data_IF_546952987089
#
_entry.id   IF_546952987089
#
_cell.length_a   1.000
_cell.length_b   1.000
_cell.length_c   1.000
_cell.angle_alpha   90.00
_cell.angle_beta   90.00
_cell.angle_gamma   90.00
#
_symmetry.space_group_name_H-M   'P 1'
#
loop_
_entity.id
_entity.type
_entity.pdbx_description
1 polymer ?
#
# COMPACT_ATOMS: atom_id res chain seq x y z
N UNK A 1 46.55 40.29 -40.47
CA UNK A 1 47.08 39.07 -39.94
C UNK A 1 45.90 38.86 -38.38
N UNK A 2 45.39 37.79 -38.84
CA UNK A 2 44.07 37.80 -37.59
C UNK A 2 44.39 36.48 -37.03
N UNK A 3 44.86 36.91 -35.68
CA UNK A 3 45.37 35.56 -34.79
C UNK A 3 43.81 35.40 -34.09
N UNK A 4 43.56 34.42 -34.68
CA UNK A 4 41.85 33.66 -34.17
C UNK A 4 42.76 33.12 -32.49
N UNK A 5 42.30 33.60 -31.76
CA UNK A 5 42.59 32.98 -30.50
C UNK A 5 42.02 31.88 -30.05
N UNK A 6 42.86 30.76 -30.57
CA UNK A 6 42.15 29.16 -30.53
C UNK A 6 42.24 28.77 -28.98
N UNK A 7 42.03 29.76 -27.68
CA UNK A 7 41.70 30.35 -26.72
C UNK A 7 40.52 30.06 -25.98
N UNK A 8 39.63 31.38 -27.28
CA UNK A 8 38.32 31.28 -27.07
C UNK A 8 37.57 29.86 -27.41
N UNK A 9 37.70 29.18 -27.93
CA UNK A 9 37.02 28.12 -28.54
C UNK A 9 36.87 27.09 -27.36
N UNK A 10 37.94 26.56 -27.02
CA UNK A 10 38.61 25.32 -26.14
C UNK A 10 37.64 25.84 -24.86
N UNK A 11 37.67 27.08 -24.46
CA UNK A 11 36.63 27.63 -22.86
C UNK A 11 35.31 27.00 -23.05
N UNK A 12 34.69 27.29 -24.36
CA UNK A 12 33.14 26.80 -24.72
C UNK A 12 33.01 25.51 -24.48
N UNK A 13 34.17 24.62 -24.98
CA UNK A 13 33.69 22.69 -24.94
C UNK A 13 33.77 22.40 -23.26
N UNK A 14 34.81 23.34 -22.34
CA UNK A 14 34.56 22.91 -20.87
C UNK A 14 33.40 22.53 -20.34
N UNK A 15 32.24 23.42 -20.34
CA UNK A 15 31.14 24.07 -20.04
C UNK A 15 29.87 22.90 -19.99
N UNK A 16 30.29 22.35 -21.24
CA UNK A 16 28.98 21.46 -21.90
C UNK A 16 29.14 20.22 -21.43
N UNK A 17 30.20 19.98 -21.10
CA UNK A 17 30.34 18.31 -20.37
C UNK A 17 30.05 18.08 -19.10
N UNK A 18 30.48 19.30 -18.24
CA UNK A 18 29.59 19.45 -16.76
C UNK A 18 28.47 19.55 -16.45
N UNK A 19 27.79 20.56 -17.78
CA UNK A 19 26.26 20.30 -17.63
C UNK A 19 25.18 19.10 -18.24
N UNK A 20 26.05 18.64 -19.03
CA UNK A 20 25.90 17.12 -19.48
C UNK A 20 25.37 16.12 -18.40
N UNK A 21 26.56 16.62 -17.37
CA UNK A 21 26.82 15.48 -15.78
C UNK A 21 25.35 15.57 -14.77
N UNK A 22 25.35 16.96 -14.90
CA UNK A 22 24.01 17.53 -14.35
C UNK A 22 22.60 16.84 -14.35
N UNK A 23 22.44 17.22 -15.93
CA UNK A 23 21.71 16.73 -16.27
C UNK A 23 20.84 15.28 -16.00
N UNK A 24 22.21 14.48 -16.44
CA UNK A 24 21.72 13.01 -16.09
C UNK A 24 21.70 12.14 -14.69
N UNK A 25 22.28 13.25 -14.14
CA UNK A 25 21.89 12.98 -12.07
C UNK A 25 20.62 13.08 -11.95
N UNK A 26 19.51 13.46 -12.51
CA UNK A 26 18.41 14.22 -11.78
C UNK A 26 17.23 13.31 -13.11
N UNK A 27 17.65 12.53 -14.07
CA UNK A 27 16.58 11.51 -14.25
C UNK A 27 16.46 10.09 -13.51
N UNK A 28 17.49 9.78 -12.40
CA UNK A 28 17.50 8.61 -11.66
C UNK A 28 16.61 8.52 -10.82
N UNK A 29 16.10 9.91 -10.07
CA UNK A 29 14.96 9.81 -9.17
C UNK A 29 13.60 8.75 -9.55
N UNK A 30 13.84 7.36 -9.55
CA UNK A 30 13.06 6.34 -9.45
C UNK A 30 11.67 6.29 -8.29
N UNK A 31 10.68 6.90 -8.70
CA UNK A 31 10.10 7.11 -7.73
C UNK A 31 9.71 5.64 -7.62
N UNK A 32 10.31 5.14 -6.40
CA UNK A 32 9.96 4.06 -5.76
C UNK A 32 8.19 3.98 -5.22
N UNK A 33 7.51 3.65 -6.03
CA UNK A 33 5.85 3.72 -4.97
C UNK A 33 5.94 2.47 -4.94
N UNK A 34 5.84 2.66 -3.35
CA UNK A 34 6.12 1.94 -2.55
C UNK A 34 4.50 0.95 -2.76
N UNK A 35 4.74 -0.05 -3.12
CA UNK A 35 3.71 -1.42 -3.30
C UNK A 35 3.10 -1.58 -2.25
N UNK A 36 1.44 -1.25 -2.16
CA UNK A 36 0.46 -1.50 -1.23
C UNK A 36 0.74 -3.23 -1.09
N UNK A 37 0.96 -3.34 -0.04
CA UNK A 37 0.87 -5.01 0.88
C UNK A 37 -0.65 -4.94 0.38
N UNK A 38 -1.23 -6.23 -0.12
CA UNK A 38 -2.60 -6.48 -0.66
C UNK A 38 -2.71 -8.18 0.31
N UNK A 39 -3.63 -8.39 0.83
CA UNK A 39 -4.05 -9.44 1.80
C UNK A 39 -5.79 -9.87 1.64
N UNK A 40 -5.78 -11.15 1.03
CA UNK A 40 -6.99 -11.25 0.78
C UNK A 40 -7.67 -11.99 1.83
N UNK A 41 -9.25 -11.87 2.17
CA UNK A 41 -9.82 -12.89 3.49
C UNK A 41 -11.07 -13.20 2.78
N UNK A 42 -11.56 -14.38 3.20
CA UNK A 42 -12.89 -14.91 2.31
C UNK A 42 -13.90 -14.67 3.82
N UNK A 43 -15.20 -14.59 3.58
CA UNK A 43 -16.15 -14.47 4.97
C UNK A 43 -17.54 -16.09 4.12
N UNK A 44 -17.13 -17.11 4.99
CA UNK A 44 -17.39 -18.37 4.42
C UNK A 44 -18.06 -19.11 5.62
N UNK A 45 -19.39 -19.21 5.62
CA UNK A 45 -20.04 -19.79 6.36
C UNK A 45 -20.34 -19.20 7.73
N UNK A 46 -20.29 -17.61 7.70
CA UNK A 46 -20.41 -16.64 8.71
C UNK A 46 -19.05 -16.32 9.48
N UNK A 47 -17.97 -16.80 8.73
CA UNK A 47 -16.34 -16.94 9.48
C UNK A 47 -15.78 -16.26 8.22
N UNK A 48 -14.66 -15.62 9.20
CA UNK A 48 -13.38 -14.68 8.06
C UNK A 48 -12.57 -16.18 8.39
N UNK A 49 -11.96 -16.31 6.71
CA UNK A 49 -11.01 -17.35 6.52
C UNK A 49 -9.88 -16.29 5.80
N UNK A 50 -8.48 -16.44 6.10
CA UNK A 50 -8.11 -16.85 7.71
C UNK A 50 -8.51 -15.69 8.86
N UNK A 51 -8.55 -16.30 9.81
CA UNK A 51 -8.92 -15.27 10.63
C UNK A 51 -8.21 -14.32 11.91
N UNK A 52 -6.82 -14.38 11.59
CA UNK A 52 -5.59 -14.18 11.25
C UNK A 52 -4.74 -13.52 10.44
N UNK A 53 -4.68 -12.40 10.22
CA UNK A 53 -3.50 -12.15 9.52
C UNK A 53 -2.47 -11.38 10.15
N UNK A 54 -1.10 -11.49 9.84
CA UNK A 54 0.04 -10.86 10.07
C UNK A 54 0.51 -9.62 8.74
N UNK A 55 0.89 -8.33 9.75
CA UNK A 55 1.27 -7.59 8.86
C UNK A 55 2.36 -6.38 9.10
N UNK A 56 3.42 -6.43 8.55
CA UNK A 56 4.44 -5.19 9.13
C UNK A 56 4.22 -4.12 9.66
N UNK A 57 4.59 -3.49 10.79
CA UNK A 57 4.71 -2.04 10.76
C UNK A 57 4.37 -1.08 10.14
N UNK A 58 3.96 -0.48 10.66
CA UNK A 58 4.45 1.50 9.33
C UNK A 58 3.94 0.95 7.87
N UNK A 59 3.50 0.01 7.65
CA UNK A 59 3.33 -0.50 6.48
C UNK A 59 1.82 -0.36 6.11
N UNK A 60 1.25 0.22 4.66
CA UNK A 60 -0.23 0.42 4.00
C UNK A 60 -0.78 -0.76 3.47
N UNK A 61 -1.79 -1.75 4.05
CA UNK A 61 -2.30 -2.71 3.86
C UNK A 61 -3.77 -2.30 3.28
N UNK A 62 -3.34 -3.20 1.92
CA UNK A 62 -5.11 -3.43 1.36
C UNK A 62 -5.91 -4.54 1.68
N UNK A 63 -6.65 -4.79 2.63
CA UNK A 63 -7.66 -5.95 2.78
C UNK A 63 -8.64 -6.31 1.60
N UNK A 64 -8.73 -7.16 0.79
CA UNK A 64 -9.80 -7.85 -0.22
C UNK A 64 -10.94 -8.94 0.86
N UNK A 65 -11.65 -8.18 0.89
CA UNK A 65 -12.80 -9.81 1.83
C UNK A 65 -14.11 -9.88 0.60
N UNK A 66 -13.64 -11.32 0.32
CA UNK A 66 -14.91 -12.19 -0.57
C UNK A 66 -16.12 -12.04 0.55
N UNK A 67 -17.36 -11.93 0.49
CA UNK A 67 -18.08 -12.20 0.82
C UNK A 67 -18.38 -14.00 0.42
N UNK A 68 -18.22 -14.61 0.40
CA UNK A 68 -19.13 -16.02 -0.04
C UNK A 68 -20.17 -16.59 0.45
N UNK A 69 -21.17 -16.02 1.32
CA UNK A 69 -22.11 -16.35 1.77
C UNK A 69 -23.42 -15.46 0.96
N UNK A 70 -24.40 -15.86 1.47
CA UNK A 70 -25.80 -15.73 0.58
C UNK A 70 -26.41 -14.91 1.08
N UNK A 71 -25.41 -14.20 2.30
CA UNK A 71 -26.37 -13.24 3.41
C UNK A 71 -25.51 -11.98 3.59
N UNK A 72 -25.33 -10.96 3.64
CA UNK A 72 -24.46 -9.70 3.71
C UNK A 72 -23.89 -9.82 5.29
N UNK A 73 -22.74 -9.37 5.02
CA UNK A 73 -22.08 -9.07 6.52
C UNK A 73 -21.48 -7.75 6.26
N UNK A 74 -21.23 -7.11 7.85
CA UNK A 74 -20.54 -6.02 8.16
C UNK A 74 -19.12 -6.49 8.46
N UNK A 75 -18.00 -5.82 8.09
CA UNK A 75 -16.69 -5.57 8.70
C UNK A 75 -16.63 -4.93 9.41
N UNK A 76 -16.68 -5.05 10.84
CA UNK A 76 -16.41 -4.26 12.06
C UNK A 76 -14.66 -3.79 12.75
N UNK A 77 -14.22 -2.99 13.10
CA UNK A 77 -13.05 -3.02 13.87
C UNK A 77 -12.80 -1.36 14.44
N UNK A 78 -12.95 -1.31 15.94
CA UNK A 78 -13.15 -0.35 16.51
C UNK A 78 -11.41 0.31 16.69
N UNK A 79 -10.32 -0.53 16.96
CA UNK A 79 -9.18 -0.83 16.78
C UNK A 79 -8.57 0.11 15.02
N UNK A 80 -9.23 -0.23 14.33
CA UNK A 80 -8.68 0.25 13.43
C UNK A 80 -9.48 1.33 12.95
N UNK A 81 -10.62 1.36 13.53
CA UNK A 81 -11.76 2.53 13.03
C UNK A 81 -12.60 2.29 11.43
N UNK A 82 -12.43 1.40 11.22
CA UNK A 82 -13.13 0.63 10.30
C UNK A 82 -14.24 -0.21 9.88
N UNK A 83 -15.12 0.53 9.31
CA UNK A 83 -16.96 -0.14 9.34
C UNK A 83 -16.89 -0.54 7.83
N UNK A 84 -17.48 -1.71 6.84
CA UNK A 84 -17.87 -1.82 5.59
C UNK A 84 -18.70 -3.08 5.42
N UNK A 85 -20.22 -2.39 4.91
CA UNK A 85 -20.72 -3.52 4.81
C UNK A 85 -20.04 -4.38 3.66
N UNK A 86 -20.29 -5.67 3.90
CA UNK A 86 -20.28 -6.82 2.28
C UNK A 86 -21.70 -7.05 1.83
N UNK A 87 -22.08 -7.04 0.70
CA UNK A 87 -23.23 -8.17 0.15
C UNK A 87 -22.79 -9.09 -0.05
N UNK A 88 -23.69 -10.12 -0.36
CA UNK A 88 -23.58 -11.10 -0.72
C UNK A 88 -23.20 -11.77 -1.54
N UNK A 89 -22.43 -12.81 -1.91
CA UNK A 89 -21.46 -13.09 -2.92
C UNK A 89 -20.64 -11.96 -3.78
N UNK A 90 -20.42 -10.69 -3.02
CA UNK A 90 -19.39 -9.31 -3.16
C UNK A 90 -18.47 -9.96 -2.97
N UNK A 91 -17.72 -8.71 -2.84
CA UNK A 91 -16.00 -8.07 -2.47
C UNK A 91 -15.87 -6.39 -1.94
N UNK A 92 -15.27 -6.37 -0.94
CA UNK A 92 -14.76 -5.28 -0.37
C UNK A 92 -13.59 -4.77 0.09
N UNK A 93 -12.69 -3.78 -0.59
CA UNK A 93 -11.74 -3.48 -0.13
C UNK A 93 -11.74 -2.29 1.30
N UNK A 94 -10.92 -2.72 2.12
CA UNK A 94 -10.60 -2.10 3.29
C UNK A 94 -9.32 -1.87 3.32
N UNK A 95 -9.12 -0.46 3.28
CA UNK A 95 -7.43 0.61 3.66
C UNK A 95 -7.23 0.29 5.00
N UNK A 96 -6.30 0.03 5.46
CA UNK A 96 -5.29 -0.14 6.64
C UNK A 96 -4.53 0.40 7.19
N UNK A 97 -3.72 0.82 8.16
CA UNK A 97 -2.00 1.36 7.99
C UNK A 97 -1.79 2.99 8.04
N UNK A 98 -0.22 2.96 7.80
CA UNK A 98 0.52 2.73 8.78
C UNK A 98 -0.11 2.05 10.07
N UNK A 99 0.11 0.85 10.97
CA UNK A 99 -0.15 0.59 12.14
C UNK A 99 1.11 0.41 13.20
N UNK A 100 1.08 0.76 14.27
CA UNK A 100 2.43 0.94 15.36
C UNK A 100 1.70 -0.71 15.83
N UNK A 101 2.89 -1.70 16.32
CA UNK A 101 3.23 -3.13 16.96
C UNK A 101 1.90 -3.21 17.64
N UNK A 102 0.97 -4.50 17.39
CA UNK A 102 0.35 -4.47 18.16
C UNK A 102 -1.07 -5.45 17.72
N UNK A 103 -2.02 -5.77 18.67
CA UNK A 103 -2.95 -6.75 17.90
C UNK A 103 -4.43 -5.70 17.52
N UNK A 104 -5.35 -5.95 16.54
CA UNK A 104 -5.96 -4.91 15.66
C UNK A 104 -7.57 -5.79 15.45
N UNK A 105 -7.98 -6.73 16.64
CA UNK A 105 -9.64 -7.26 16.55
C UNK A 105 -10.68 -6.69 15.40
N UNK A 106 -10.86 -7.24 14.92
CA UNK A 106 -12.35 -7.49 13.69
C UNK A 106 -13.46 -8.67 14.19
N UNK A 107 -14.65 -7.73 13.35
CA UNK A 107 -15.28 -8.76 13.14
C UNK A 107 -16.92 -8.71 12.77
N UNK A 108 -17.55 -9.61 12.18
CA UNK A 108 -18.97 -9.60 11.70
C UNK A 108 -20.01 -8.97 12.52
N UNK A 109 -20.77 -7.52 12.36
CA UNK A 109 -21.41 -7.60 13.31
C UNK A 109 -22.55 -7.93 12.84
N UNK A 110 -23.22 -8.42 11.98
CA UNK A 110 -24.41 -9.48 11.96
C UNK A 110 -24.35 -10.97 12.06
N UNK A 111 -23.01 -11.37 12.62
CA UNK A 111 -22.42 -12.49 13.10
C UNK A 111 -21.11 -12.91 14.22
N UNK A 112 -21.15 -12.32 14.77
CA UNK A 112 -20.53 -12.00 15.93
C UNK A 112 -20.17 -12.60 16.76
N UNK A 113 -20.72 -13.84 16.86
CA UNK A 113 -20.52 -15.10 17.56
C UNK A 113 -19.55 -15.91 16.66
N UNK A 114 -19.54 -15.71 15.54
CA UNK A 114 -18.54 -16.83 14.46
C UNK A 114 -17.57 -15.70 13.69
N UNK A 115 -18.23 -14.65 13.09
CA UNK A 115 -17.35 -13.93 12.67
C UNK A 115 -16.49 -12.99 13.79
N UNK A 116 -15.15 -13.61 13.55
CA UNK A 116 -14.32 -12.81 14.18
C UNK A 116 -12.70 -12.91 13.89
N UNK A 117 -12.11 -11.85 14.08
CA UNK A 117 -10.61 -12.01 13.15
C UNK A 117 -9.67 -11.15 14.11
N UNK A 118 -8.45 -11.34 13.68
CA UNK A 118 -7.61 -10.66 14.24
C UNK A 118 -6.04 -10.02 13.65
N UNK A 119 -6.15 -8.56 13.53
CA UNK A 119 -4.68 -8.47 12.23
C UNK A 119 -3.58 -7.52 13.75
N UNK A 120 -2.21 -8.92 13.36
CA UNK A 120 -1.34 -8.97 14.01
C UNK A 120 -0.49 -8.07 13.39
N UNK A 121 0.13 -7.00 14.14
CA UNK A 121 1.67 -5.59 13.31
C UNK A 121 2.26 -6.16 14.30
N UNK A 122 3.57 -6.80 13.37
CA UNK A 122 4.79 -7.22 13.68
C UNK A 122 6.15 -6.12 13.25
#
# INVERSE_FOLDING_TARGET
MICLDINFLQKKKKISVFSILIVTLVFFATKISAERLTIEIEIKNHFFVPDKIEVPADTKVKLVIYNRDSTSEEFESYELNREKLIAAGRKANIFIGPLAVGEYPFFGEFNQKTAQGMVIVK
#
